data_IF_957749271510
#
_entry.id   IF_957749271510
#
_cell.length_a   1.000
_cell.length_b   1.000
_cell.length_c   1.000
_cell.angle_alpha   90.00
_cell.angle_beta   90.00
_cell.angle_gamma   90.00
#
_symmetry.space_group_name_H-M   'P 1'
#
loop_
_entity.id
_entity.type
_entity.pdbx_description
1 polymer ?
#
# COMPACT_ATOMS: atom_id res chain seq x y z
N UNK A 1 30.28 -17.14 -12.43
CA UNK A 1 29.20 -15.70 -12.82
C UNK A 1 28.11 -16.29 -11.84
N UNK A 2 27.84 -14.95 -11.07
CA UNK A 2 27.24 -15.44 -10.20
C UNK A 2 25.35 -14.03 -10.87
N UNK A 3 24.40 -14.67 -11.41
CA UNK A 3 23.52 -13.72 -11.70
C UNK A 3 22.68 -13.43 -10.73
N UNK A 4 22.84 -11.73 -10.82
CA UNK A 4 21.96 -11.49 -9.64
C UNK A 4 20.64 -11.55 -9.88
N UNK A 5 19.63 -12.39 -9.49
CA UNK A 5 18.32 -12.41 -10.20
C UNK A 5 17.65 -11.58 -9.54
N UNK A 6 16.83 -10.28 -10.21
CA UNK A 6 16.54 -9.36 -9.89
C UNK A 6 14.92 -9.87 -9.54
N UNK A 7 14.20 -9.53 -8.21
CA UNK A 7 12.80 -10.34 -7.81
C UNK A 7 11.96 -9.32 -7.87
N UNK A 8 10.69 -9.25 -8.77
CA UNK A 8 9.75 -8.39 -8.28
C UNK A 8 8.86 -8.62 -7.46
N UNK A 9 8.08 -7.79 -6.98
CA UNK A 9 7.10 -7.44 -5.49
C UNK A 9 6.22 -9.00 -5.75
N UNK A 10 6.20 -9.85 -4.88
CA UNK A 10 5.45 -11.06 -4.75
C UNK A 10 6.24 -12.18 -5.19
N UNK A 11 7.29 -11.89 -5.33
CA UNK A 11 8.25 -13.24 -6.26
C UNK A 11 9.03 -13.33 -5.49
N UNK A 12 9.98 -14.76 -5.26
CA UNK A 12 10.33 -16.02 -4.46
C UNK A 12 12.17 -15.09 -4.05
N UNK A 13 12.62 -14.55 -3.49
CA UNK A 13 13.77 -14.59 -2.73
C UNK A 13 14.62 -14.57 -2.07
N UNK A 14 15.72 -14.67 -1.39
CA UNK A 14 16.98 -15.26 -0.72
C UNK A 14 17.13 -14.33 0.39
N UNK A 15 17.47 -12.97 0.32
CA UNK A 15 18.04 -12.44 0.26
C UNK A 15 17.32 -10.63 -0.12
N UNK A 16 17.75 -9.56 0.79
CA UNK A 16 17.42 -8.19 0.47
C UNK A 16 18.00 -7.90 -0.86
N UNK A 17 19.19 -8.21 -1.39
CA UNK A 17 19.16 -7.87 -2.29
C UNK A 17 18.72 -8.04 -3.53
N UNK A 18 18.12 -9.31 -3.59
CA UNK A 18 17.56 -9.80 -5.15
C UNK A 18 15.76 -8.92 -5.13
N UNK A 19 15.17 -8.04 -4.10
CA UNK A 19 14.58 -7.04 -4.20
C UNK A 19 14.68 -5.39 -4.47
N UNK A 20 16.12 -5.32 -4.20
CA UNK A 20 17.02 -4.35 -4.72
C UNK A 20 16.41 -3.29 -5.63
N UNK A 21 15.96 -4.00 -6.65
CA UNK A 21 15.63 -3.37 -8.02
C UNK A 21 13.78 -2.47 -7.47
N UNK A 22 13.62 -2.78 -6.85
CA UNK A 22 11.91 -2.10 -6.31
C UNK A 22 12.59 -1.42 -4.60
N UNK A 23 12.34 -0.20 -4.89
CA UNK A 23 12.69 0.78 -3.68
C UNK A 23 11.79 0.55 -2.53
N UNK A 24 11.94 0.80 -1.44
CA UNK A 24 11.51 0.56 -0.06
C UNK A 24 10.97 -1.01 -0.52
N UNK A 25 11.97 -1.97 -0.74
CA UNK A 25 11.44 -3.15 -0.54
C UNK A 25 11.96 -4.33 -0.11
N UNK A 26 11.54 -5.24 1.02
CA UNK A 26 12.78 -6.20 1.13
C UNK A 26 12.23 -7.77 1.39
N UNK A 27 13.07 -8.52 1.53
CA UNK A 27 12.84 -10.04 0.99
C UNK A 27 12.31 -10.55 2.46
N UNK A 28 10.88 -10.73 2.45
CA UNK A 28 10.34 -10.97 3.88
C UNK A 28 9.60 -12.60 3.71
N UNK A 29 9.74 -13.47 4.50
CA UNK A 29 9.05 -14.54 3.98
C UNK A 29 9.28 -15.37 2.76
N UNK A 30 10.58 -14.72 2.27
CA UNK A 30 10.87 -15.65 1.45
C UNK A 30 10.34 -14.99 -0.29
N UNK A 31 9.64 -13.41 -0.35
CA UNK A 31 8.82 -13.21 -1.27
C UNK A 31 9.43 -11.57 -1.00
N UNK A 32 9.86 -10.94 -2.26
CA UNK A 32 10.01 -9.81 -2.24
C UNK A 32 8.21 -8.83 -2.06
N UNK A 33 8.63 -7.89 -1.02
CA UNK A 33 7.37 -7.24 -0.52
C UNK A 33 7.97 -5.54 0.10
N UNK A 34 6.60 -5.42 -0.10
CA UNK A 34 7.67 -3.32 0.51
C UNK A 34 7.91 -3.72 1.89
N UNK A 35 8.50 -2.82 2.38
CA UNK A 35 9.33 -2.29 3.48
C UNK A 35 8.12 -1.94 4.78
N UNK A 36 8.21 -2.17 6.05
CA UNK A 36 7.30 -1.51 7.05
C UNK A 36 6.71 -0.04 6.46
N UNK A 37 5.46 0.33 6.74
CA UNK A 37 4.89 1.76 6.34
C UNK A 37 4.71 2.05 4.89
N UNK A 38 5.89 0.86 3.63
CA UNK A 38 4.87 1.00 2.28
C UNK A 38 3.77 -0.22 2.23
N UNK A 39 3.49 -0.09 0.77
CA UNK A 39 2.28 -1.15 0.70
C UNK A 39 2.77 -0.80 -1.27
N UNK A 40 2.35 -1.87 -1.71
CA UNK A 40 2.76 -2.28 -3.03
C UNK A 40 1.48 -1.59 -3.93
N UNK A 41 2.04 -0.65 -5.47
CA UNK A 41 0.84 0.21 -5.82
C UNK A 41 -0.16 -1.00 -6.12
N UNK A 42 -1.21 -0.46 -6.65
CA UNK A 42 -1.96 -1.74 -7.59
C UNK A 42 -1.59 -2.62 -8.60
N UNK A 43 -0.41 -2.01 -9.08
CA UNK A 43 0.48 -2.27 -10.39
C UNK A 43 1.40 -3.19 -10.02
N UNK A 44 1.65 -3.20 -8.40
CA UNK A 44 2.78 -3.85 -8.33
C UNK A 44 4.00 -4.01 -8.71
N UNK A 45 4.23 -2.42 -8.89
CA UNK A 45 5.55 -2.00 -9.60
C UNK A 45 6.14 -1.24 -8.58
N UNK A 46 5.80 -0.87 -7.73
CA UNK A 46 6.71 0.12 -6.78
C UNK A 46 6.23 -0.05 -5.42
N UNK A 47 6.69 0.40 -3.87
CA UNK A 47 6.54 0.62 -2.95
C UNK A 47 6.11 1.98 -2.43
N UNK A 48 4.76 2.30 -2.22
CA UNK A 48 4.57 3.86 -1.71
C UNK A 48 4.12 3.67 -0.06
N UNK A 49 4.49 5.03 -0.23
CA UNK A 49 3.86 5.51 1.33
C UNK A 49 2.91 5.25 1.50
N UNK A 50 2.21 4.42 2.74
CA UNK A 50 1.00 4.16 3.49
C UNK A 50 0.39 5.77 4.40
N UNK A 51 -0.51 5.91 3.58
CA UNK A 51 -1.36 7.26 3.97
C UNK A 51 -1.90 6.93 5.10
N UNK A 52 -1.63 8.01 6.02
CA UNK A 52 -1.95 7.65 7.64
C UNK A 52 -3.82 7.84 7.87
N UNK A 53 -4.02 8.74 6.88
CA UNK A 53 -5.33 9.29 7.51
C UNK A 53 -6.37 10.09 6.09
N UNK A 54 -7.14 10.25 6.24
CA UNK A 54 -8.25 11.04 4.89
C UNK A 54 -7.52 12.66 4.65
N UNK A 55 -7.55 12.95 3.43
CA UNK A 55 -6.70 14.00 3.11
C UNK A 55 -5.31 13.59 3.60
N UNK A 56 -4.42 12.51 3.44
CA UNK A 56 -3.39 12.57 3.00
C UNK A 56 -3.31 12.34 1.60
N UNK A 57 -1.68 12.72 1.50
CA UNK A 57 -1.70 12.60 -0.42
C UNK A 57 -1.65 11.47 -0.58
N UNK A 58 -1.68 10.99 -1.58
CA UNK A 58 -1.32 9.88 -2.38
C UNK A 58 -1.74 9.76 -4.25
N UNK A 59 -1.36 8.94 -4.38
CA UNK A 59 -1.03 8.51 -5.94
C UNK A 59 -2.13 7.44 -6.71
N UNK A 60 -1.86 6.12 -5.96
CA UNK A 60 -2.56 4.99 -5.73
C UNK A 60 -3.48 4.42 -4.63
N UNK A 61 -5.03 4.01 -4.60
CA UNK A 61 -5.80 3.73 -3.94
C UNK A 61 -5.17 2.44 -2.80
N UNK A 62 -3.94 1.67 -3.21
CA UNK A 62 -3.14 1.16 -2.47
C UNK A 62 -2.77 1.95 -0.86
N UNK A 63 -2.61 3.17 -1.48
CA UNK A 63 -1.62 3.94 0.16
C UNK A 63 -3.15 4.36 0.73
N UNK A 64 -4.26 4.40 0.69
CA UNK A 64 -5.32 4.96 1.57
C UNK A 64 -5.61 3.26 1.77
N UNK A 65 -6.22 2.01 1.51
CA UNK A 65 -6.87 1.22 1.52
C UNK A 65 -5.63 0.32 2.86
N UNK A 66 -4.78 0.41 2.51
CA UNK A 66 -4.28 -0.11 3.54
C UNK A 66 -4.32 -0.04 5.41
N UNK A 67 -4.79 1.91 5.47
CA UNK A 67 -4.97 1.76 6.98
C UNK A 67 -6.68 2.50 6.80
N UNK A 68 -6.85 2.98 6.04
CA UNK A 68 -8.34 3.84 6.41
C UNK A 68 -9.53 2.48 5.61
N UNK A 69 -9.30 1.30 5.61
CA UNK A 69 -9.91 0.15 4.71
C UNK A 69 -10.41 0.51 3.07
N UNK A 70 -10.82 -0.42 2.40
CA UNK A 70 -11.53 -0.86 1.10
C UNK A 70 -12.17 0.15 0.69
N UNK A 71 -12.91 0.71 1.57
CA UNK A 71 -13.82 1.65 1.37
C UNK A 71 -13.19 3.43 1.29
N UNK A 72 -12.11 3.66 1.28
CA UNK A 72 -10.92 4.75 0.80
C UNK A 72 -10.58 4.69 -0.65
N UNK A 73 -10.27 5.35 -0.83
CA UNK A 73 -9.49 5.76 -2.47
C UNK A 73 -8.72 6.76 -2.24
N UNK A 74 -8.03 6.81 -3.51
CA UNK A 74 -7.46 8.11 -3.57
C UNK A 74 -7.60 8.85 -4.89
N UNK A 75 -8.56 10.02 -4.50
CA UNK A 75 -9.48 10.79 -5.50
C UNK A 75 -8.69 12.38 -4.85
N UNK A 76 -8.16 12.99 -6.36
CA UNK A 76 -7.97 14.51 -6.49
C UNK A 76 -6.60 14.38 -5.74
N UNK A 77 -5.85 13.22 -5.74
CA UNK A 77 -4.44 13.06 -4.93
C UNK A 77 -4.80 12.99 -3.40
N UNK A 78 -5.57 12.96 -2.73
CA UNK A 78 -6.39 12.69 -1.21
C UNK A 78 -6.41 11.39 -1.25
N UNK A 79 -6.42 11.15 0.18
CA UNK A 79 -7.16 10.22 0.62
C UNK A 79 -8.42 10.41 0.79
N UNK A 80 -9.38 9.62 0.38
CA UNK A 80 -11.16 10.11 0.90
C UNK A 80 -11.87 8.73 1.19
N UNK A 81 -12.94 8.87 2.10
CA UNK A 81 -13.40 7.85 1.69
C UNK A 81 -15.30 8.20 0.98
N UNK A 82 -15.24 6.70 0.02
CA UNK A 82 -15.94 6.43 -1.23
C UNK A 82 -17.28 6.89 -0.78
N UNK A 83 -17.93 7.38 -1.96
CA UNK A 83 -19.42 7.89 -1.42
C UNK A 83 -20.51 6.69 -0.99
N UNK A 84 -21.03 7.38 0.26
CA UNK A 84 -22.01 6.20 1.05
C UNK A 84 -21.21 5.96 2.45
N UNK A 85 -19.67 6.18 2.32
CA UNK A 85 -19.00 6.20 3.54
C UNK A 85 -18.25 7.24 4.04
N UNK A 86 -18.15 6.75 5.40
CA UNK A 86 -18.06 7.96 6.75
C UNK A 86 -16.67 7.57 7.57
N UNK A 87 -15.65 8.65 7.88
CA UNK A 87 -14.83 8.30 8.49
C UNK A 87 -15.19 8.51 9.92
N UNK A 88 -14.76 7.21 10.33
CA UNK A 88 -15.09 6.47 11.84
C UNK A 88 -13.89 6.88 12.59
N UNK A 89 -13.43 8.19 13.62
CA UNK A 89 -12.50 8.33 13.92
C UNK A 89 -11.90 7.55 14.72
N UNK A 90 -12.87 7.10 15.80
CA UNK A 90 -12.44 5.82 16.62
C UNK A 90 -11.48 4.56 15.65
N UNK A 91 -11.79 4.22 14.79
CA UNK A 91 -11.29 3.01 14.52
C UNK A 91 -10.53 3.52 12.80
N UNK A 92 -10.05 4.78 13.10
CA UNK A 92 -9.70 5.59 11.44
C UNK A 92 -9.65 4.89 10.30
N UNK A 93 -10.95 4.95 10.03
CA UNK A 93 -11.40 3.58 8.86
C UNK A 93 -12.70 4.37 8.31
N UNK A 94 -12.82 4.33 7.02
CA UNK A 94 -13.66 4.59 6.14
C UNK A 94 -15.48 3.13 6.49
N UNK A 95 -16.33 3.53 7.06
CA UNK A 95 -17.27 2.48 7.28
C UNK A 95 -18.70 3.27 6.44
N UNK A 96 -19.35 2.44 6.08
CA UNK A 96 -20.88 2.41 5.43
C UNK A 96 -21.69 3.28 6.94
N UNK A 97 -22.23 4.84 6.83
CA UNK A 97 -23.08 5.30 6.98
C UNK A 97 -24.68 4.50 6.97
N UNK A 98 -24.89 3.49 8.25
CA UNK A 98 -25.95 2.91 8.09
C UNK A 98 -27.41 3.83 8.88
N UNK A 99 -27.16 5.11 9.15
CA UNK A 99 -28.31 6.08 9.31
C UNK A 99 -28.79 6.41 8.36
N UNK A 100 -29.71 5.63 7.75
CA UNK A 100 -30.97 6.57 7.30
C UNK A 100 -31.84 5.62 7.20
#
# INVERSE_FOLDING_TARGET
MGHVSFSQLGQHCKNNGECSFVAFSECRNSKCTCIEKYVASTRGSRCLLVAKEVRSPCVDDAQCTRQLGGASGCMDGFCECKEMYQLKNDTNKCVRDMRK
#
